data_IF_021312391179
#
_entry.id   IF_021312391179
#
_cell.length_a   1.000
_cell.length_b   1.000
_cell.length_c   1.000
_cell.angle_alpha   90.00
_cell.angle_beta   90.00
_cell.angle_gamma   90.00
#
_symmetry.space_group_name_H-M   'P 1'
#
loop_
_entity.id
_entity.type
_entity.pdbx_description
1 polymer ?
#
# COMPACT_ATOMS: atom_id res chain seq x y z
N UNK A 1 17.75 -24.05 -1.51
CA UNK A 1 16.70 -23.18 -0.81
C UNK A 1 16.11 -22.89 -2.18
N UNK A 2 14.69 -23.28 -1.91
CA UNK A 2 13.98 -22.22 -2.74
C UNK A 2 13.63 -20.87 -2.34
N UNK A 3 14.15 -19.23 -2.93
CA UNK A 3 13.85 -18.56 -2.53
C UNK A 3 12.66 -18.12 -2.03
N UNK A 4 12.29 -17.98 -1.01
CA UNK A 4 10.60 -17.94 -0.84
C UNK A 4 10.62 -16.25 -0.95
N UNK A 5 9.27 -16.01 -1.53
CA UNK A 5 8.62 -15.15 -2.58
C UNK A 5 8.12 -14.55 -1.18
N UNK A 6 8.90 -12.54 -0.95
CA UNK A 6 8.43 -11.83 0.34
C UNK A 6 8.04 -10.37 -0.30
N UNK A 7 7.24 -9.79 0.58
CA UNK A 7 6.71 -8.57 0.70
C UNK A 7 7.90 -7.37 1.16
N UNK A 8 8.11 -6.70 -0.65
CA UNK A 8 9.31 -5.71 -0.42
C UNK A 8 8.70 -4.51 -0.13
N UNK A 9 7.57 -4.09 -0.70
CA UNK A 9 7.17 -3.02 0.14
C UNK A 9 5.06 -2.77 -0.01
N UNK A 10 4.49 -1.85 0.39
CA UNK A 10 3.40 -1.80 0.92
C UNK A 10 3.12 -0.56 1.18
N UNK A 11 2.18 0.18 -0.08
CA UNK A 11 1.98 1.98 -0.66
C UNK A 11 1.05 1.66 -0.19
N UNK A 12 -0.02 2.76 0.61
CA UNK A 12 -1.54 2.75 0.90
C UNK A 12 -1.40 4.25 0.15
N UNK A 13 -2.25 4.54 -0.45
CA UNK A 13 -2.81 5.71 -0.79
C UNK A 13 -4.35 6.39 -0.47
N UNK A 14 -4.35 6.89 0.76
CA UNK A 14 -5.60 7.31 1.08
C UNK A 14 -6.57 8.01 0.06
N UNK A 15 -5.78 9.18 -0.77
CA UNK A 15 -6.56 9.49 -1.63
C UNK A 15 -7.27 8.84 -2.80
N UNK A 16 -6.83 8.12 -2.82
CA UNK A 16 -7.62 7.15 -4.12
C UNK A 16 -8.03 5.91 -3.44
N UNK A 17 -7.59 5.55 -2.44
CA UNK A 17 -8.17 4.44 -2.18
C UNK A 17 -8.08 3.12 -2.06
N UNK A 18 -6.62 3.39 -2.05
CA UNK A 18 -5.91 1.79 -3.17
C UNK A 18 -4.55 1.57 -2.29
N UNK A 19 -4.46 -0.04 -2.27
CA UNK A 19 -3.28 -0.47 -1.67
C UNK A 19 -2.37 -1.02 -3.27
N UNK A 20 -1.17 -0.26 -2.94
CA UNK A 20 -0.15 -1.30 -3.78
C UNK A 20 0.96 -2.34 -2.90
N UNK A 21 0.96 -3.54 -3.63
CA UNK A 21 1.56 -4.96 -2.48
C UNK A 21 2.67 -5.05 -3.83
N UNK A 22 4.18 -4.93 -3.25
CA UNK A 22 5.30 -5.16 -3.77
C UNK A 22 5.57 -6.15 -3.34
N UNK A 23 6.51 -7.37 -4.14
CA UNK A 23 6.60 -8.92 -3.70
C UNK A 23 8.62 -8.48 -4.13
N UNK A 24 9.04 -9.61 -3.60
CA UNK A 24 10.41 -9.85 -4.45
C UNK A 24 11.17 -10.22 -5.30
N UNK A 25 9.93 -10.32 -6.00
CA UNK A 25 10.13 -11.36 -7.30
C UNK A 25 9.38 -10.84 -8.05
N UNK A 26 9.18 -9.12 -8.20
CA UNK A 26 8.37 -8.44 -8.76
C UNK A 26 7.13 -7.79 -9.52
N UNK A 27 6.19 -9.10 -8.87
CA UNK A 27 5.00 -9.04 -8.32
C UNK A 27 4.33 -7.59 -8.12
N UNK A 28 3.32 -7.30 -8.78
CA UNK A 28 2.67 -6.10 -8.17
C UNK A 28 0.65 -6.29 -7.89
N UNK A 29 0.58 -6.09 -6.76
CA UNK A 29 -0.71 -6.18 -6.52
C UNK A 29 -1.20 -4.80 -5.89
N UNK A 30 -2.62 -4.57 -7.01
CA UNK A 30 -3.37 -3.18 -6.70
C UNK A 30 -4.85 -3.66 -5.80
N UNK A 31 -5.21 -3.31 -4.76
CA UNK A 31 -6.40 -3.60 -4.31
C UNK A 31 -7.28 -2.05 -4.14
N UNK A 32 -7.96 -1.78 -5.10
CA UNK A 32 -8.92 -0.73 -5.28
C UNK A 32 -10.11 -0.58 -4.53
N UNK A 33 -10.07 0.23 -3.74
CA UNK A 33 -11.72 0.21 -2.94
C UNK A 33 -12.46 1.36 -3.22
N UNK A 34 -13.84 0.82 -3.43
CA UNK A 34 -14.91 1.87 -3.83
C UNK A 34 -15.30 2.45 -2.71
N UNK A 35 -15.46 2.17 -1.79
CA UNK A 35 -15.92 2.52 -0.13
C UNK A 35 -15.12 2.70 0.42
N UNK A 36 -15.10 4.31 1.44
CA UNK A 36 -14.20 4.42 2.50
C UNK A 36 -14.20 3.09 3.43
N UNK A 37 -15.33 2.45 3.69
CA UNK A 37 -15.60 1.39 4.69
C UNK A 37 -14.61 0.04 4.53
N UNK A 38 -14.73 -0.64 3.22
CA UNK A 38 -13.76 -1.04 2.82
C UNK A 38 -12.55 -1.10 2.54
N UNK A 39 -11.88 0.44 2.30
CA UNK A 39 -10.52 1.03 2.29
C UNK A 39 -10.20 0.88 3.79
N UNK A 40 -10.79 0.93 4.79
CA UNK A 40 -10.50 1.24 6.07
C UNK A 40 -10.39 -0.31 6.90
N UNK A 41 -11.06 -1.43 6.35
CA UNK A 41 -11.14 -2.72 6.14
C UNK A 41 -9.78 -3.14 5.95
N UNK A 42 -9.76 -3.09 4.72
CA UNK A 42 -7.95 -3.32 4.22
C UNK A 42 -6.95 -3.16 4.95
N UNK A 43 -7.11 -1.41 5.28
CA UNK A 43 -5.75 -0.81 5.98
C UNK A 43 -5.63 -1.03 7.31
N UNK A 44 -6.86 -2.32 8.00
CA UNK A 44 -6.69 -2.39 9.35
C UNK A 44 -5.68 -3.84 9.26
N UNK A 45 -6.12 -4.79 7.96
CA UNK A 45 -5.33 -5.98 8.02
C UNK A 45 -3.78 -5.45 7.56
N UNK A 46 -3.45 -4.25 7.01
CA UNK A 46 -2.38 -4.76 6.57
C UNK A 46 -1.40 -3.58 7.76
N UNK A 47 -2.16 -2.77 8.66
CA UNK A 47 -1.70 -2.68 10.15
C UNK A 47 -1.42 -3.49 10.83
N UNK A 48 -2.09 -4.79 10.94
CA UNK A 48 -2.12 -5.61 11.20
C UNK A 48 -0.62 -6.69 11.31
N UNK A 49 -0.70 -6.58 9.72
CA UNK A 49 0.40 -8.16 9.08
C UNK A 49 1.89 -7.66 8.21
N UNK A 50 1.34 -6.23 8.04
CA UNK A 50 2.86 -5.55 7.16
C UNK A 50 3.87 -5.26 8.63
N UNK A 51 5.24 -5.80 8.06
CA UNK A 51 6.17 -4.75 8.96
C UNK A 51 6.20 -3.61 8.80
N UNK A 52 6.20 -2.84 9.72
CA UNK A 52 6.64 -1.08 10.07
C UNK A 52 7.55 -0.44 8.91
N UNK A 53 8.57 -1.07 9.03
CA UNK A 53 9.75 -0.69 7.85
C UNK A 53 9.25 -0.91 6.13
N UNK A 54 7.94 -1.72 5.96
CA UNK A 54 7.64 -1.55 4.64
C UNK A 54 6.69 -1.17 4.35
N UNK A 55 5.90 -0.21 5.17
CA UNK A 55 4.70 0.19 5.44
C UNK A 55 5.04 1.66 4.44
N UNK A 56 4.51 2.28 3.54
CA UNK A 56 4.81 3.48 3.10
C UNK A 56 3.15 4.16 2.75
N UNK A 57 3.02 5.58 3.21
CA UNK A 57 1.74 6.47 2.98
C UNK A 57 2.30 7.03 1.22
N UNK A 58 1.47 7.41 0.63
CA UNK A 58 1.59 8.39 -0.35
C UNK A 58 1.48 9.70 0.22
N UNK A 59 2.59 10.58 -0.66
CA UNK A 59 2.18 12.18 0.16
C UNK A 59 1.04 12.51 -0.66
N UNK A 60 0.35 13.28 0.31
CA UNK A 60 -0.52 14.05 0.07
C UNK A 60 -0.10 14.87 -1.33
N UNK A 61 -1.39 14.93 -2.09
CA UNK A 61 -1.12 16.22 -3.04
C UNK A 61 -1.40 17.33 -2.67
N UNK A 62 -0.46 18.20 -1.89
CA UNK A 62 -1.01 19.79 -1.62
C UNK A 62 -0.86 20.19 -2.65
N UNK A 63 -2.02 20.67 -3.35
CA UNK A 63 -1.54 21.26 -4.75
C UNK A 63 -0.96 22.99 -4.69
N UNK A 64 -0.27 23.04 -3.98
CA UNK A 64 0.82 24.22 -4.37
C UNK A 64 1.87 23.75 -5.16
N UNK A 65 1.44 24.21 -6.42
CA UNK A 65 2.60 24.02 -7.74
C UNK A 65 3.58 25.12 -7.08
N UNK A 66 4.54 24.65 -6.79
CA UNK A 66 5.86 25.65 -6.64
C UNK A 66 6.07 26.07 -7.57
N UNK A 67 6.41 27.36 -8.30
CA UNK A 67 6.65 28.13 -9.67
C UNK A 67 8.06 28.58 -9.45
#
# INVERSE_FOLDING_TARGET
MEDEEYLTKCVVDPQQKTVYIYSSEGDTKEVVCDTTEEFMNVLSVIRATCPEDRLVYTEPLSGKIDF
#
